data_IF_513251076787
#
_entry.id   IF_513251076787
#
_cell.length_a   1.000
_cell.length_b   1.000
_cell.length_c   1.000
_cell.angle_alpha   90.00
_cell.angle_beta   90.00
_cell.angle_gamma   90.00
#
_symmetry.space_group_name_H-M   'P 1'
#
loop_
_entity.id
_entity.type
_entity.pdbx_description
1 polymer ?
#
# COMPACT_ATOMS: atom_id res chain seq x y z
N UNK A 1 39.69 -19.67 51.29
CA UNK A 1 39.13 -19.82 50.05
C UNK A 1 37.95 -19.10 49.37
N UNK A 2 37.81 -18.65 48.28
CA UNK A 2 37.50 -17.10 47.48
C UNK A 2 36.76 -17.94 46.44
N UNK A 3 35.46 -18.03 46.12
CA UNK A 3 34.67 -17.80 44.98
C UNK A 3 34.28 -17.14 43.93
N UNK A 4 35.18 -17.30 42.95
CA UNK A 4 35.19 -16.84 41.57
C UNK A 4 33.92 -16.70 41.24
N UNK A 5 33.09 -15.45 40.92
CA UNK A 5 31.99 -15.42 39.97
C UNK A 5 32.05 -16.16 38.54
N UNK A 6 30.55 -17.10 37.93
CA UNK A 6 30.86 -17.64 36.74
C UNK A 6 29.75 -16.75 35.74
N UNK A 7 30.46 -15.33 35.71
CA UNK A 7 29.51 -14.59 34.90
C UNK A 7 29.28 -15.05 33.03
N UNK A 8 28.07 -15.59 33.18
CA UNK A 8 27.56 -15.85 31.87
C UNK A 8 27.33 -14.77 30.99
N UNK A 9 28.35 -14.85 29.59
CA UNK A 9 28.08 -13.60 29.24
C UNK A 9 26.37 -14.12 28.12
N UNK A 10 25.43 -12.59 27.91
CA UNK A 10 24.58 -12.64 27.71
C UNK A 10 25.00 -13.03 26.04
N UNK A 11 24.21 -13.25 24.75
CA UNK A 11 24.71 -13.13 23.26
C UNK A 11 23.87 -11.48 22.91
N UNK A 12 25.13 -10.93 22.55
CA UNK A 12 25.00 -9.71 21.81
C UNK A 12 23.66 -9.54 20.92
N UNK A 13 22.86 -8.43 20.97
CA UNK A 13 21.56 -8.91 20.13
C UNK A 13 22.04 -7.05 19.15
N UNK A 14 22.70 -6.89 18.88
CA UNK A 14 22.80 -5.51 18.30
C UNK A 14 23.35 -5.92 16.60
N UNK A 15 23.09 -6.72 16.18
CA UNK A 15 22.28 -7.00 14.51
C UNK A 15 20.86 -7.09 14.03
N UNK A 16 20.84 -5.76 13.83
CA UNK A 16 19.22 -6.02 13.11
C UNK A 16 19.83 -6.81 11.80
N UNK A 17 18.73 -7.81 11.83
CA UNK A 17 18.96 -8.95 10.53
C UNK A 17 17.76 -7.77 9.81
N UNK A 18 17.77 -7.87 8.28
CA UNK A 18 16.52 -7.51 7.23
C UNK A 18 15.13 -8.15 7.63
N UNK A 19 14.84 -7.64 7.72
CA UNK A 19 12.80 -8.19 8.02
C UNK A 19 12.40 -9.14 6.92
N UNK A 20 13.05 -9.68 5.95
CA UNK A 20 12.76 -10.77 5.38
C UNK A 20 13.21 -12.52 6.17
N UNK A 21 14.52 -12.13 7.04
CA UNK A 21 15.40 -13.48 7.37
C UNK A 21 14.59 -14.11 8.93
N UNK A 22 13.52 -13.28 9.59
CA UNK A 22 12.61 -13.42 10.11
C UNK A 22 11.62 -14.25 10.11
N UNK A 23 11.39 -14.24 8.57
CA UNK A 23 10.24 -15.27 7.71
C UNK A 23 10.64 -16.51 7.28
N UNK A 24 12.65 -15.76 6.81
CA UNK A 24 13.11 -17.30 6.77
C UNK A 24 13.11 -17.99 7.84
N UNK A 25 13.98 -17.93 8.50
CA UNK A 25 14.22 -18.55 10.04
C UNK A 25 12.73 -18.97 10.39
N UNK A 26 11.59 -18.57 10.76
CA UNK A 26 10.35 -19.25 11.06
C UNK A 26 9.97 -20.59 10.08
N UNK A 27 9.88 -20.24 8.69
CA UNK A 27 9.74 -21.12 7.50
C UNK A 27 10.77 -22.30 7.52
N UNK A 28 12.07 -22.11 8.15
CA UNK A 28 13.27 -22.95 8.36
C UNK A 28 13.08 -23.96 9.93
N UNK A 29 12.38 -23.49 10.60
CA UNK A 29 12.32 -24.01 12.17
C UNK A 29 10.64 -24.17 12.59
N UNK A 30 10.12 -24.03 11.41
CA UNK A 30 8.68 -25.10 11.31
C UNK A 30 8.79 -26.23 11.45
N UNK A 31 9.64 -26.75 10.54
CA UNK A 31 9.82 -28.47 10.39
C UNK A 31 11.33 -28.65 10.42
N UNK A 32 11.65 -29.33 11.81
CA UNK A 32 12.75 -29.30 12.12
C UNK A 32 13.47 -31.09 11.64
N UNK A 33 12.91 -31.50 10.60
CA UNK A 33 13.06 -32.72 10.43
C UNK A 33 13.80 -32.83 8.98
N UNK A 34 13.24 -31.82 8.42
CA UNK A 34 13.78 -31.71 6.33
C UNK A 34 15.25 -31.34 6.57
N UNK A 35 15.80 -31.81 5.25
CA UNK A 35 16.93 -31.34 4.86
C UNK A 35 16.82 -30.28 4.44
N UNK A 36 17.99 -29.03 4.24
CA UNK A 36 18.54 -27.84 4.09
C UNK A 36 17.87 -27.90 2.52
N UNK A 37 18.21 -28.97 1.53
CA UNK A 37 17.99 -29.08 0.45
C UNK A 37 16.78 -29.25 0.03
N UNK A 38 15.87 -29.44 0.82
CA UNK A 38 14.48 -29.87 0.44
C UNK A 38 13.63 -28.93 0.72
N UNK A 39 14.32 -27.97 1.59
CA UNK A 39 13.59 -26.10 2.13
C UNK A 39 13.84 -25.61 0.72
N UNK A 40 15.59 -25.58 0.41
CA UNK A 40 15.23 -25.26 -1.08
C UNK A 40 15.05 -25.64 -2.05
N UNK A 41 14.60 -26.72 -2.46
CA UNK A 41 13.35 -27.40 -3.87
C UNK A 41 12.31 -26.66 -3.41
N UNK A 42 11.25 -26.69 -1.72
CA UNK A 42 10.56 -26.41 -1.94
C UNK A 42 10.18 -24.49 -2.03
N UNK A 43 11.36 -23.89 -1.78
CA UNK A 43 11.52 -22.74 -2.31
C UNK A 43 11.39 -22.23 -3.89
N UNK A 44 12.21 -23.11 -4.66
CA UNK A 44 12.37 -23.05 -5.74
C UNK A 44 11.60 -23.47 -6.76
N UNK A 45 10.68 -24.41 -5.89
CA UNK A 45 9.61 -25.35 -6.88
C UNK A 45 7.84 -24.17 -6.61
N UNK A 46 8.30 -23.04 -5.50
CA UNK A 46 7.26 -21.86 -4.92
C UNK A 46 7.38 -20.99 -6.11
N UNK A 47 8.60 -20.48 -6.06
CA UNK A 47 9.12 -19.31 -7.25
C UNK A 47 8.61 -19.69 -8.71
N UNK A 48 9.08 -21.58 -9.53
CA UNK A 48 8.92 -21.63 -10.47
C UNK A 48 7.40 -21.09 -10.46
N UNK A 49 6.39 -21.96 -9.65
CA UNK A 49 4.91 -21.65 -9.95
C UNK A 49 4.37 -20.19 -10.02
N UNK A 50 5.36 -19.33 -9.45
CA UNK A 50 4.72 -17.86 -9.15
C UNK A 50 5.60 -16.78 -9.76
N UNK A 51 6.57 -17.05 -10.30
CA UNK A 51 6.98 -16.08 -11.24
C UNK A 51 7.37 -16.54 -12.55
N UNK A 52 8.15 -15.63 -13.64
CA UNK A 52 8.59 -16.41 -15.67
C UNK A 52 9.96 -16.83 -14.73
N UNK A 53 10.69 -16.29 -13.69
CA UNK A 53 12.12 -16.07 -13.19
C UNK A 53 12.59 -17.59 -14.32
N UNK A 54 12.16 -18.75 -13.87
CA UNK A 54 13.02 -20.21 -14.33
C UNK A 54 12.91 -20.46 -15.79
N UNK A 55 11.80 -19.78 -16.35
CA UNK A 55 11.50 -19.65 -17.83
C UNK A 55 12.15 -18.87 -18.50
N UNK A 56 13.25 -18.11 -18.32
CA UNK A 56 14.26 -16.96 -18.76
C UNK A 56 15.19 -17.84 -19.36
N UNK A 57 15.59 -17.44 -20.93
CA UNK A 57 17.48 -18.02 -21.40
C UNK A 57 18.66 -17.29 -20.47
N UNK A 58 18.53 -17.90 -19.06
CA UNK A 58 19.51 -17.55 -18.33
C UNK A 58 19.42 -17.92 -16.54
N UNK A 59 18.20 -18.09 -16.09
CA UNK A 59 18.10 -18.64 -14.59
C UNK A 59 18.94 -19.38 -14.20
N UNK A 60 19.52 -20.92 -14.72
CA UNK A 60 20.61 -21.09 -14.08
C UNK A 60 21.84 -20.46 -13.98
N UNK A 61 21.94 -19.78 -14.85
CA UNK A 61 23.46 -18.87 -15.03
C UNK A 61 23.45 -17.81 -13.72
N UNK A 62 22.41 -17.18 -13.53
CA UNK A 62 21.97 -16.53 -12.75
C UNK A 62 21.97 -16.38 -11.24
N UNK A 63 21.07 -18.26 -11.02
CA UNK A 63 21.36 -18.70 -9.79
C UNK A 63 22.75 -19.16 -9.40
N UNK A 64 23.68 -19.76 -10.30
CA UNK A 64 25.05 -20.21 -10.43
C UNK A 64 25.75 -19.25 -10.16
N UNK A 65 25.48 -17.75 -10.27
CA UNK A 65 26.45 -16.25 -10.02
C UNK A 65 26.07 -15.93 -8.66
N UNK A 66 24.16 -16.03 -8.39
CA UNK A 66 24.03 -15.99 -7.11
C UNK A 66 24.54 -16.93 -5.79
N UNK A 67 24.73 -18.16 -6.14
CA UNK A 67 25.72 -19.09 -5.02
C UNK A 67 27.08 -19.17 -5.01
N UNK A 68 27.88 -18.41 -5.83
CA UNK A 68 29.17 -17.98 -6.03
C UNK A 68 29.30 -17.05 -4.92
N UNK A 69 28.27 -15.54 -5.56
CA UNK A 69 28.90 -14.13 -4.69
C UNK A 69 28.54 -14.77 -3.30
N UNK A 70 27.07 -15.51 -2.78
CA UNK A 70 26.95 -15.85 -1.24
C UNK A 70 28.20 -16.61 -0.44
N UNK A 71 28.71 -17.52 -1.55
CA UNK A 71 29.73 -18.33 -0.61
C UNK A 71 31.39 -17.74 -1.04
N UNK A 72 30.82 -16.61 -1.61
CA UNK A 72 32.27 -15.44 -1.66
C UNK A 72 32.19 -14.85 -0.28
N UNK A 73 30.94 -14.29 -0.03
CA UNK A 73 30.22 -12.84 1.14
C UNK A 73 30.65 -14.58 2.88
N UNK A 74 30.40 -15.38 2.89
CA UNK A 74 30.60 -16.24 3.92
C UNK A 74 32.49 -17.02 3.82
N UNK A 75 32.90 -16.67 2.98
CA UNK A 75 34.45 -16.78 3.12
C UNK A 75 35.56 -15.55 3.48
N UNK A 76 34.57 -14.57 3.68
CA UNK A 76 36.13 -13.09 3.95
C UNK A 76 34.80 -11.97 4.98
N UNK A 77 34.50 -12.64 6.27
CA UNK A 77 33.41 -11.70 7.18
C UNK A 77 33.83 -10.27 7.28
N UNK A 78 35.51 -10.03 7.40
CA UNK A 78 36.46 -8.75 7.71
C UNK A 78 35.91 -7.59 6.57
N UNK A 79 34.95 -7.64 5.53
CA UNK A 79 34.25 -6.44 4.84
C UNK A 79 32.87 -5.55 5.60
N UNK A 80 32.10 -6.49 6.01
CA UNK A 80 31.04 -5.75 6.38
C UNK A 80 30.92 -4.34 7.73
N UNK A 81 31.63 -3.56 7.62
CA UNK A 81 32.03 -2.59 8.60
C UNK A 81 32.03 -1.21 8.34
N UNK A 82 31.54 -1.10 6.89
CA UNK A 82 30.74 0.25 6.43
C UNK A 82 30.02 0.30 5.13
N UNK A 83 28.79 0.36 4.76
CA UNK A 83 27.90 0.93 3.90
C UNK A 83 26.68 1.32 4.49
N UNK A 84 26.90 2.91 4.53
CA UNK A 84 25.31 3.91 4.21
C UNK A 84 24.59 3.42 3.41
N UNK A 85 23.46 3.76 3.43
CA UNK A 85 22.44 3.78 2.74
C UNK A 85 22.27 5.00 1.44
N UNK A 86 22.49 4.67 0.15
CA UNK A 86 22.42 5.62 -0.62
C UNK A 86 21.48 5.43 -1.86
N UNK A 87 21.00 6.37 -2.62
CA UNK A 87 19.74 6.49 -3.30
C UNK A 87 19.48 5.52 -4.19
N UNK A 88 18.69 5.37 -4.54
CA UNK A 88 17.28 4.81 -6.38
C UNK A 88 18.14 5.79 -7.05
N UNK A 89 18.65 5.09 -8.25
CA UNK A 89 18.99 5.60 -9.64
C UNK A 89 18.29 5.90 -10.63
N UNK A 90 17.15 6.82 -10.64
CA UNK A 90 16.26 7.15 -11.91
C UNK A 90 17.29 7.58 -12.93
N UNK A 91 16.97 7.07 -14.27
CA UNK A 91 17.78 7.04 -15.40
C UNK A 91 17.97 8.49 -16.25
N UNK A 92 19.41 9.25 -15.72
CA UNK A 92 19.16 10.65 -16.55
C UNK A 92 20.36 10.07 -17.51
N UNK A 93 20.00 10.10 -19.21
CA UNK A 93 21.19 10.54 -20.17
C UNK A 93 22.57 11.06 -19.81
N UNK A 94 23.40 10.03 -20.25
CA UNK A 94 24.47 10.97 -20.82
C UNK A 94 24.57 10.67 -21.71
N UNK A 95 25.90 12.02 -22.61
CA UNK A 95 26.11 11.21 -24.10
C UNK A 95 28.00 12.00 -23.76
N UNK A 96 29.11 11.77 -24.25
CA UNK A 96 30.30 12.20 -23.82
C UNK A 96 30.74 13.53 -24.72
N UNK A 97 31.60 13.87 -23.53
CA UNK A 97 33.08 14.45 -23.58
C UNK A 97 33.56 15.64 -25.13
N UNK A 98 33.76 16.66 -24.37
CA UNK A 98 34.36 17.49 -25.38
C UNK A 98 36.09 17.48 -24.83
N UNK A 99 36.78 18.17 -25.45
CA UNK A 99 37.20 19.30 -25.15
C UNK A 99 37.92 20.35 -25.80
N UNK A 100 37.93 21.68 -25.40
CA UNK A 100 39.00 22.81 -25.64
C UNK A 100 39.01 23.42 -26.93
N UNK A 101 38.83 23.88 -27.65
CA UNK A 101 39.18 25.66 -28.13
C UNK A 101 38.65 26.98 -28.10
N UNK A 102 38.97 28.25 -27.97
CA UNK A 102 38.72 29.41 -28.07
C UNK A 102 39.64 30.20 -29.16
N UNK A 103 38.97 31.34 -29.44
CA UNK A 103 38.11 32.68 -29.56
C UNK A 103 37.44 33.24 -29.92
N UNK A 104 36.80 34.49 -29.78
CA UNK A 104 36.73 35.53 -30.31
C UNK A 104 34.87 36.09 -31.01
N UNK A 105 34.31 37.15 -30.30
CA UNK A 105 33.76 38.41 -31.06
C UNK A 105 32.13 37.51 -31.96
N UNK A 106 31.70 38.54 -31.68
CA UNK A 106 31.01 39.65 -30.82
C UNK A 106 29.43 40.43 -31.12
N UNK A 107 29.31 41.10 -29.61
CA UNK A 107 28.35 41.88 -30.43
C UNK A 107 26.84 42.02 -30.87
N UNK A 108 25.61 42.46 -30.43
CA UNK A 108 24.99 43.47 -29.14
C UNK A 108 23.72 43.96 -29.17
N UNK A 109 23.31 44.52 -28.30
CA UNK A 109 21.71 44.99 -27.89
C UNK A 109 21.00 43.91 -26.91
N UNK A 110 20.35 44.35 -25.60
CA UNK A 110 19.91 45.76 -24.89
C UNK A 110 18.76 46.15 -25.69
N UNK A 111 17.73 46.06 -24.28
CA UNK A 111 17.73 46.03 -22.72
C UNK A 111 16.32 46.10 -22.29
N UNK A 112 16.65 45.57 -21.09
CA UNK A 112 15.94 46.73 -19.88
C UNK A 112 14.64 47.04 -20.04
N UNK A 113 13.50 47.47 -19.51
CA UNK A 113 13.96 47.69 -17.97
C UNK A 113 11.94 47.62 -17.20
N UNK A 114 11.86 47.10 -16.36
CA UNK A 114 12.26 46.72 -14.95
C UNK A 114 11.88 46.79 -13.28
N UNK A 115 11.31 46.26 -12.65
CA UNK A 115 11.03 46.33 -11.25
C UNK A 115 9.13 46.11 -10.86
N UNK A 116 8.93 45.65 -9.57
CA UNK A 116 9.83 45.95 -8.27
C UNK A 116 8.78 45.27 -7.21
N UNK A 117 9.64 45.09 -6.18
CA UNK A 117 9.01 44.49 -5.27
C UNK A 117 10.08 45.10 -3.73
N UNK A 118 9.99 44.73 -2.01
CA UNK A 118 9.28 43.59 -1.68
C UNK A 118 7.60 44.65 -1.15
N UNK A 119 7.87 45.07 0.34
CA UNK A 119 8.58 44.46 1.83
C UNK A 119 8.43 43.14 2.33
N UNK A 120 8.30 43.20 3.52
CA UNK A 120 8.26 42.21 4.90
C UNK A 120 8.04 42.47 6.22
N UNK A 121 7.41 41.74 6.93
CA UNK A 121 7.67 42.42 8.69
C UNK A 121 6.69 40.86 8.94
N UNK A 122 7.26 40.68 10.47
CA UNK A 122 6.71 39.25 11.21
C UNK A 122 6.68 40.15 12.72
N UNK A 123 6.12 39.40 13.21
CA UNK A 123 5.82 38.80 14.97
C UNK A 123 5.06 37.79 15.33
N UNK A 124 4.88 37.09 16.32
CA UNK A 124 4.31 36.13 16.97
C UNK A 124 3.00 36.17 17.60
N UNK A 125 1.98 35.10 17.18
CA UNK A 125 1.10 35.14 18.04
C UNK A 125 0.85 33.54 17.88
N UNK A 126 0.49 33.00 19.34
CA UNK A 126 0.00 31.06 19.77
C UNK A 126 -1.45 30.96 19.86
N UNK A 127 -2.24 30.16 18.99
CA UNK A 127 -3.37 29.66 18.97
C UNK A 127 -3.20 28.68 17.83
N UNK A 128 -3.35 27.55 17.94
CA UNK A 128 -4.71 26.78 18.91
C UNK A 128 -6.19 26.40 17.96
N UNK A 129 -6.58 24.95 17.24
CA UNK A 129 -7.82 24.85 17.23
C UNK A 129 -8.09 26.01 16.05
N UNK A 130 -8.73 25.20 14.39
CA UNK A 130 -9.48 25.93 13.78
C UNK A 130 -10.00 24.60 12.72
N UNK A 131 -11.29 24.24 13.06
CA UNK A 131 -11.70 22.95 12.44
C UNK A 131 -12.41 23.59 11.14
N UNK A 132 -12.07 22.78 9.82
CA UNK A 132 -12.60 23.26 8.61
C UNK A 132 -14.35 22.81 8.75
N UNK A 133 -15.49 23.66 9.21
CA UNK A 133 -16.91 22.93 8.75
C UNK A 133 -16.77 23.03 7.39
N UNK A 134 -16.85 22.22 6.46
CA UNK A 134 -17.37 21.76 5.39
C UNK A 134 -18.87 21.33 5.36
N UNK A 135 -19.98 22.40 5.20
CA UNK A 135 -21.62 22.04 5.04
C UNK A 135 -21.81 21.13 4.15
N UNK A 136 -22.02 20.09 4.32
CA UNK A 136 -22.39 18.79 3.53
C UNK A 136 -23.83 18.21 4.50
N UNK A 137 -24.28 17.79 3.69
CA UNK A 137 -26.19 17.52 3.41
C UNK A 137 -26.54 17.28 4.87
N UNK A 138 -27.82 17.52 5.51
CA UNK A 138 -28.39 17.44 6.65
C UNK A 138 -29.01 16.08 6.32
N UNK A 139 -28.62 15.19 5.54
CA UNK A 139 -29.45 13.56 5.53
C UNK A 139 -28.13 12.31 6.12
N UNK A 140 -27.21 12.72 6.44
CA UNK A 140 -25.55 11.58 6.23
C UNK A 140 -25.89 11.47 7.91
N UNK A 141 -26.29 11.08 8.91
CA UNK A 141 -25.55 10.91 9.93
C UNK A 141 -25.25 9.69 10.29
N UNK A 142 -23.62 9.95 10.09
CA UNK A 142 -22.92 8.57 9.98
C UNK A 142 -21.66 9.51 10.40
N UNK A 143 -20.67 8.65 10.74
CA UNK A 143 -18.94 9.21 11.37
C UNK A 143 -18.16 9.05 9.90
N UNK A 144 -17.57 10.39 9.67
CA UNK A 144 -16.45 10.74 8.69
C UNK A 144 -15.33 9.33 8.68
N UNK A 145 -15.38 8.43 7.28
CA UNK A 145 -14.45 7.40 7.71
C UNK A 145 -13.15 7.57 7.29
N UNK A 146 -12.39 7.15 8.68
CA UNK A 146 -10.87 7.22 8.19
C UNK A 146 -10.24 6.94 7.08
N UNK A 147 -9.07 6.79 6.89
CA UNK A 147 -8.05 6.82 5.64
C UNK A 147 -8.17 5.27 5.21
N UNK A 148 -8.32 4.59 6.29
CA UNK A 148 -8.74 2.93 6.08
C UNK A 148 -10.29 2.19 6.14
N UNK A 149 -10.99 3.21 5.46
CA UNK A 149 -12.51 3.43 5.49
C UNK A 149 -12.91 2.39 6.93
N UNK A 150 -12.49 2.75 7.67
CA UNK A 150 -13.12 2.41 9.28
C UNK A 150 -13.07 3.51 10.04
N UNK A 151 -13.27 3.45 11.04
CA UNK A 151 -12.90 4.85 12.32
C UNK A 151 -12.20 4.41 13.32
N UNK A 152 -11.91 5.68 14.23
CA UNK A 152 -10.91 5.64 15.18
C UNK A 152 -11.33 6.15 16.39
N UNK A 153 -11.79 5.42 17.14
CA UNK A 153 -12.27 5.73 18.34
C UNK A 153 -11.16 6.11 19.71
N UNK A 154 -11.67 6.36 20.61
CA UNK A 154 -10.38 6.66 22.08
C UNK A 154 -9.68 5.43 22.65
N UNK A 155 -10.78 4.19 22.28
CA UNK A 155 -10.16 2.71 22.97
C UNK A 155 -9.83 2.01 21.96
N UNK A 156 -10.12 1.80 20.77
CA UNK A 156 -9.92 1.57 19.63
C UNK A 156 -9.77 1.88 18.24
N UNK A 157 -9.22 1.51 17.39
CA UNK A 157 -9.36 2.04 15.72
C UNK A 157 -9.50 1.04 14.77
N UNK A 158 -9.80 1.29 13.94
CA UNK A 158 -10.49 -0.09 12.63
C UNK A 158 -10.20 0.36 11.24
N UNK A 159 -10.11 -0.67 10.21
CA UNK A 159 -10.18 -0.13 8.57
C UNK A 159 -10.73 -1.48 8.16
N UNK A 160 -10.86 -1.41 7.10
CA UNK A 160 -11.43 -1.97 6.28
C UNK A 160 -11.30 -2.37 4.52
N UNK A 161 -10.95 -3.64 3.93
CA UNK A 161 -11.53 -3.70 2.50
C UNK A 161 -12.78 -4.39 2.20
N UNK A 162 -13.11 -4.90 1.01
CA UNK A 162 -14.01 -5.17 0.87
C UNK A 162 -14.35 -7.15 1.14
N UNK A 163 -12.78 -7.23 1.85
CA UNK A 163 -12.73 -8.99 2.71
C UNK A 163 -12.58 -9.08 3.53
N UNK A 164 -11.76 -7.95 4.28
CA UNK A 164 -11.54 -7.62 5.50
C UNK A 164 -12.06 -6.71 6.96
N UNK A 165 -11.44 -6.65 7.43
CA UNK A 165 -12.02 -6.00 8.73
C UNK A 165 -10.41 -5.90 9.32
N UNK A 166 -9.60 -5.04 9.91
CA UNK A 166 -8.40 -4.98 10.88
C UNK A 166 -8.97 -4.20 11.68
N UNK A 167 -8.80 -4.45 13.19
CA UNK A 167 -8.76 -3.59 14.61
C UNK A 167 -7.78 -3.63 15.33
N UNK A 168 -7.34 -2.57 15.67
CA UNK A 168 -6.23 -2.23 16.68
C UNK A 168 -6.39 -1.97 17.77
N UNK A 169 -6.33 -2.70 18.71
CA UNK A 169 -6.61 -2.39 19.52
C UNK A 169 -5.54 -1.61 21.44
N UNK A 170 -5.53 -0.44 21.02
CA UNK A 170 -4.09 -0.15 22.42
C UNK A 170 -3.81 -0.54 23.34
N UNK A 171 -3.10 -1.29 23.89
CA UNK A 171 -2.81 -1.82 25.75
C UNK A 171 -2.12 -1.12 26.24
N UNK A 172 -1.76 -1.31 27.93
CA UNK A 172 -0.94 -0.67 28.69
C UNK A 172 0.55 -1.34 28.42
N UNK A 173 1.62 -0.34 28.38
CA UNK A 173 2.92 -0.69 28.09
C UNK A 173 3.52 -1.72 28.48
N UNK A 174 4.15 -3.14 27.37
CA UNK A 174 4.81 -3.86 28.37
C UNK A 174 3.67 -5.06 28.84
N UNK A 175 2.48 -4.97 27.96
CA UNK A 175 1.34 -6.12 28.19
C UNK A 175 2.01 -7.08 27.14
N UNK A 176 1.86 -8.52 27.41
CA UNK A 176 2.02 -9.30 27.33
C UNK A 176 1.05 -10.43 25.82
N UNK A 177 0.67 -11.29 25.37
CA UNK A 177 0.00 -11.89 24.58
C UNK A 177 -0.33 -13.37 25.79
N UNK A 178 0.37 -13.36 26.61
CA UNK A 178 -0.37 -14.12 27.89
C UNK A 178 -1.52 -13.56 28.75
N UNK A 179 -1.60 -12.25 28.92
CA UNK A 179 -2.05 -11.34 29.44
C UNK A 179 -3.50 -10.94 28.57
N UNK A 180 -3.62 -10.95 27.35
CA UNK A 180 -4.91 -10.47 26.73
C UNK A 180 -5.47 -12.02 26.58
N UNK A 181 -6.39 -11.66 26.49
CA UNK A 181 -8.21 -12.81 26.30
C UNK A 181 -8.85 -11.92 24.98
N UNK A 182 -8.37 -12.82 23.99
CA UNK A 182 -9.24 -12.48 22.26
C UNK A 182 -10.10 -13.77 22.29
N UNK A 183 -10.99 -13.52 22.16
CA UNK A 183 -12.48 -14.53 21.41
C UNK A 183 -13.28 -13.85 20.49
N UNK A 184 -12.91 -14.38 19.30
CA UNK A 184 -13.25 -14.21 17.76
C UNK A 184 -14.32 -15.39 17.81
N UNK A 185 -15.61 -15.01 17.34
CA UNK A 185 -16.71 -16.56 17.04
C UNK A 185 -17.00 -15.84 15.38
N UNK A 186 -17.54 -16.81 14.91
CA UNK A 186 -18.51 -16.43 13.70
C UNK A 186 -19.13 -14.96 13.41
N UNK A 187 -19.71 -14.60 14.89
CA UNK A 187 -20.73 -13.36 14.81
C UNK A 187 -20.39 -12.65 16.50
N UNK A 188 -19.13 -13.29 16.80
CA UNK A 188 -19.22 -12.21 18.06
C UNK A 188 -17.61 -11.83 18.05
N UNK A 189 -17.15 -10.70 18.95
CA UNK A 189 -15.82 -10.57 19.26
C UNK A 189 -15.77 -9.99 20.47
N UNK A 190 -15.01 -10.79 21.59
CA UNK A 190 -14.38 -10.07 22.68
C UNK A 190 -13.19 -10.09 22.91
N UNK A 191 -12.43 -8.57 22.95
CA UNK A 191 -11.14 -8.21 23.06
C UNK A 191 -10.85 -7.61 24.75
N UNK A 192 -9.74 -7.97 25.08
CA UNK A 192 -9.32 -7.32 26.64
C UNK A 192 -8.38 -7.76 27.62
N UNK A 193 -8.19 -7.59 28.47
CA UNK A 193 -7.06 -8.06 29.22
C UNK A 193 -7.82 -9.27 30.27
N UNK A 194 -7.11 -10.29 30.69
CA UNK A 194 -7.49 -11.25 31.93
C UNK A 194 -7.74 -10.70 33.00
N UNK A 195 -8.80 -10.79 33.70
CA UNK A 195 -9.58 -10.24 34.92
C UNK A 195 -9.69 -8.88 35.16
N UNK A 196 -9.80 -7.78 33.58
CA UNK A 196 -10.23 -6.81 33.41
C UNK A 196 -11.75 -6.69 32.49
N UNK A 197 -12.16 -5.66 32.19
CA UNK A 197 -13.41 -5.58 31.50
C UNK A 197 -12.88 -5.55 30.55
N UNK A 198 -13.64 -6.32 29.10
CA UNK A 198 -13.06 -6.21 27.36
C UNK A 198 -13.50 -5.16 27.39
N UNK A 199 -12.45 -4.69 25.83
CA UNK A 199 -12.17 -2.85 25.79
C UNK A 199 -12.99 -3.05 24.86
N UNK A 200 -13.38 -4.04 23.69
CA UNK A 200 -14.58 -4.39 22.79
C UNK A 200 -14.97 -5.97 23.03
N UNK A 201 -16.36 -5.66 22.89
CA UNK A 201 -17.32 -6.76 23.31
C UNK A 201 -18.54 -6.59 22.40
N UNK A 202 -19.05 -7.64 21.61
CA UNK A 202 -20.59 -7.65 21.04
C UNK A 202 -20.95 -8.39 19.86
N UNK A 203 -21.79 -8.62 19.00
CA UNK A 203 -22.39 -9.37 17.98
C UNK A 203 -21.56 -8.17 17.05
N UNK A 204 -20.72 -8.63 16.08
CA UNK A 204 -20.25 -8.83 15.13
C UNK A 204 -21.16 -7.92 13.74
N UNK A 205 -20.59 -6.93 13.17
CA UNK A 205 -21.64 -6.58 12.02
C UNK A 205 -22.12 -7.21 11.12
N UNK A 206 -21.69 -8.22 10.64
CA UNK A 206 -21.70 -9.40 9.50
C UNK A 206 -20.84 -10.82 10.06
N UNK A 207 -21.82 -11.75 9.67
CA UNK A 207 -20.65 -12.98 9.92
C UNK A 207 -19.17 -13.11 9.11
N UNK A 208 -18.27 -13.37 9.91
CA UNK A 208 -16.67 -13.27 9.82
C UNK A 208 -16.49 -15.14 9.39
N UNK A 209 -14.99 -15.39 8.77
CA UNK A 209 -14.61 -16.88 8.70
C UNK A 209 -13.84 -16.77 9.65
N UNK A 210 -14.49 -17.33 10.98
CA UNK A 210 -13.13 -17.67 12.26
C UNK A 210 -12.01 -18.32 11.82
N UNK A 211 -11.92 -19.21 11.34
CA UNK A 211 -11.09 -19.93 10.72
C UNK A 211 -10.02 -19.41 9.56
N UNK A 212 -10.17 -18.42 9.06
CA UNK A 212 -9.42 -17.49 8.70
C UNK A 212 -9.07 -15.83 9.32
N UNK A 213 -9.47 -15.84 10.97
CA UNK A 213 -9.14 -14.57 11.26
C UNK A 213 -8.04 -15.19 12.23
N UNK A 214 -7.03 -13.71 12.40
CA UNK A 214 -5.86 -13.92 13.42
C UNK A 214 -5.77 -13.10 13.98
N UNK A 215 -5.13 -12.76 15.01
CA UNK A 215 -5.07 -11.74 16.33
C UNK A 215 -3.31 -12.21 16.20
N UNK A 216 -2.53 -10.68 16.48
CA UNK A 216 -1.22 -10.62 16.94
C UNK A 216 -1.13 -9.31 17.71
N UNK A 217 -0.11 -9.32 18.09
CA UNK A 217 0.55 -7.86 19.15
C UNK A 217 1.72 -7.40 18.46
N UNK A 218 1.36 -6.50 18.52
CA UNK A 218 2.77 -5.35 17.75
C UNK A 218 3.08 -4.16 19.09
N UNK A 219 4.11 -4.81 19.43
CA UNK A 219 4.57 -3.48 20.67
C UNK A 219 3.52 -3.83 21.52
N UNK A 220 2.81 -2.46 21.86
CA UNK A 220 1.24 -2.35 22.77
C UNK A 220 0.22 -2.07 22.20
N UNK A 221 0.08 -2.56 21.47
CA UNK A 221 -1.09 -2.60 20.79
C UNK A 221 -1.52 -4.13 20.08
N UNK A 222 -3.26 -4.66 20.05
CA UNK A 222 -3.25 -5.94 19.76
C UNK A 222 -3.77 -5.97 18.78
N UNK A 223 -3.74 -6.54 17.37
CA UNK A 223 -4.01 -6.09 16.13
C UNK A 223 -5.12 -7.08 15.58
N UNK A 224 -6.20 -7.33 15.25
CA UNK A 224 -7.46 -8.87 14.93
C UNK A 224 -7.08 -7.87 13.12
N UNK A 225 -7.20 -9.36 12.81
CA UNK A 225 -7.39 -9.26 11.28
C UNK A 225 -8.78 -10.43 11.15
N UNK A 226 -9.98 -9.66 10.63
CA UNK A 226 -11.26 -10.47 10.53
C UNK A 226 -11.75 -10.74 9.24
N UNK A 227 -11.70 -11.88 8.91
CA UNK A 227 -12.17 -12.66 7.39
C UNK A 227 -13.36 -12.13 7.10
N UNK A 228 -14.06 -10.76 6.37
CA UNK A 228 -15.46 -11.11 6.05
C UNK A 228 -16.46 -12.49 5.36
N UNK A 229 -17.54 -13.36 5.84
CA UNK A 229 -17.89 -14.31 5.21
C UNK A 229 -18.06 -14.27 4.18
N UNK A 230 -18.96 -12.91 3.30
CA UNK A 230 -19.14 -12.59 1.87
C UNK A 230 -18.45 -11.68 0.83
N UNK A 231 -17.11 -11.20 1.84
CA UNK A 231 -16.29 -10.45 1.03
C UNK A 231 -16.83 -9.36 0.16
N UNK A 232 -18.03 -8.66 0.12
CA UNK A 232 -18.32 -7.90 -1.28
C UNK A 232 -19.10 -6.72 -0.05
N UNK A 233 -19.15 -6.56 1.38
CA UNK A 233 -20.08 -5.71 2.16
C UNK A 233 -18.81 -4.89 2.98
N UNK A 234 -19.15 -3.71 2.82
CA UNK A 234 -19.23 -2.99 3.69
C UNK A 234 -19.58 -2.29 4.97
N UNK A 235 -18.90 -2.47 6.24
CA UNK A 235 -19.55 -2.61 7.38
C UNK A 235 -19.52 -0.93 7.63
N UNK A 236 -20.33 -1.10 8.36
CA UNK A 236 -20.92 0.59 9.67
C UNK A 236 -20.32 0.54 10.82
N UNK A 237 -19.52 -0.27 11.27
CA UNK A 237 -19.39 -0.49 13.00
C UNK A 237 -18.74 -2.08 12.64
N UNK A 238 -18.08 -2.38 13.40
CA UNK A 238 -17.11 -3.37 14.28
C UNK A 238 -18.35 -4.30 15.06
N UNK A 239 -18.78 -3.87 16.06
CA UNK A 239 -19.36 -4.12 16.87
C UNK A 239 -21.48 -3.59 16.24
N UNK A 240 -22.12 -4.19 16.77
CA UNK A 240 -23.72 -3.64 16.57
C UNK A 240 -23.95 -3.11 17.68
N UNK A 241 -24.51 -1.42 17.63
CA UNK A 241 -25.05 -0.93 18.73
C UNK A 241 -23.76 0.44 19.57
N UNK A 242 -22.31 0.17 18.43
CA UNK A 242 -21.21 1.20 17.97
C UNK A 242 -22.55 2.31 16.95
N UNK A 243 -21.92 3.52 16.80
CA UNK A 243 -22.17 4.68 16.30
C UNK A 243 -21.26 4.17 14.85
N UNK A 244 -22.35 3.85 13.62
CA UNK A 244 -22.11 4.01 12.36
C UNK A 244 -21.53 4.95 11.65
N UNK A 245 -20.31 4.69 10.70
CA UNK A 245 -19.94 4.68 9.48
C UNK A 245 -20.51 4.94 8.39
N UNK A 246 -20.60 6.81 8.25
CA UNK A 246 -20.93 6.98 6.81
C UNK A 246 -20.65 5.82 5.19
N UNK A 247 -20.93 4.61 5.35
CA UNK A 247 -20.05 4.23 4.08
C UNK A 247 -20.87 4.56 2.43
N UNK A 248 -20.98 5.67 2.18
CA UNK A 248 -21.18 6.38 0.88
C UNK A 248 -19.80 7.16 0.86
N UNK A 249 -18.98 6.93 1.94
CA UNK A 249 -17.90 8.54 1.98
C UNK A 249 -16.57 7.69 1.62
N UNK A 250 -16.65 6.44 1.96
CA UNK A 250 -15.77 5.36 1.67
C UNK A 250 -15.31 4.65 0.36
N UNK A 251 -13.83 5.01 -0.14
CA UNK A 251 -13.06 4.84 -1.07
C UNK A 251 -12.36 3.62 -1.68
N UNK A 252 -13.06 3.00 -2.67
CA UNK A 252 -12.79 1.29 -3.50
C UNK A 252 -11.16 1.51 -3.35
N UNK A 253 -10.69 0.50 -3.06
CA UNK A 253 -9.60 0.09 -3.36
C UNK A 253 -8.76 0.41 -4.31
N UNK A 254 -9.61 -0.70 -5.65
CA UNK A 254 -9.43 -0.55 -6.37
C UNK A 254 -9.34 1.04 -7.45
N UNK A 255 -9.24 1.90 -6.79
CA UNK A 255 -9.16 3.20 -7.15
C UNK A 255 -7.68 3.74 -8.06
N UNK A 256 -6.83 3.11 -7.57
CA UNK A 256 -5.55 3.32 -8.12
C UNK A 256 -5.30 2.21 -9.47
N UNK A 257 -6.14 3.32 -10.37
CA UNK A 257 -5.94 3.42 -11.62
C UNK A 257 -4.20 2.65 -12.44
N UNK A 258 -3.58 2.99 -11.82
CA UNK A 258 -1.73 3.17 -11.24
C UNK A 258 -1.13 2.11 -11.53
N UNK A 259 -1.88 0.99 -10.99
CA UNK A 259 -1.19 -0.27 -10.65
C UNK A 259 -2.01 -1.20 -11.84
N UNK A 260 -2.76 -1.21 -12.07
CA UNK A 260 -3.19 -2.28 -13.54
C UNK A 260 -2.20 -1.98 -14.77
N UNK A 261 -2.54 -3.00 -15.50
CA UNK A 261 -1.42 -3.09 -16.70
C UNK A 261 -1.91 -2.23 -18.16
N UNK A 262 -1.30 -1.66 -18.76
CA UNK A 262 -1.06 -0.66 -19.70
C UNK A 262 -2.69 -1.52 -20.50
N UNK A 263 -3.05 -2.40 -20.60
CA UNK A 263 -4.34 -2.68 -21.62
C UNK A 263 -5.33 -3.05 -20.70
N UNK A 264 -5.44 -3.46 -19.43
CA UNK A 264 -6.59 -3.34 -18.36
C UNK A 264 -6.86 -1.83 -17.88
N UNK A 265 -5.74 -1.44 -17.72
CA UNK A 265 -6.01 -0.06 -17.57
C UNK A 265 -6.85 0.99 -18.62
N UNK A 266 -6.39 1.12 -20.10
CA UNK A 266 -6.92 1.19 -20.84
C UNK A 266 -8.48 1.36 -21.31
N UNK A 267 -8.68 -0.29 -20.64
CA UNK A 267 -10.31 -0.33 -20.83
C UNK A 267 -11.27 -0.43 -19.28
N UNK A 268 -10.52 -0.33 -18.66
CA UNK A 268 -11.27 0.42 -16.62
C UNK A 268 -11.58 2.01 -17.35
N UNK A 269 -10.29 2.74 -17.37
CA UNK A 269 -10.49 3.98 -18.36
C UNK A 269 -11.41 4.23 -19.31
N UNK A 270 -11.46 3.60 -20.03
CA UNK A 270 -12.97 3.66 -21.18
C UNK A 270 -13.80 3.55 -20.63
N UNK A 271 -14.12 2.42 -19.59
CA UNK A 271 -15.71 2.25 -19.04
C UNK A 271 -15.92 3.07 -18.17
N UNK A 272 -15.07 3.99 -17.06
CA UNK A 272 -15.26 4.98 -16.14
C UNK A 272 -15.17 6.13 -17.22
N UNK A 273 -14.91 6.08 -18.42
CA UNK A 273 -15.63 7.55 -18.92
C UNK A 273 -16.50 6.97 -19.97
N UNK A 274 -16.88 5.93 -20.17
CA UNK A 274 -18.35 5.92 -20.86
C UNK A 274 -19.31 6.12 -19.82
N UNK A 275 -19.37 5.94 -18.90
CA UNK A 275 -20.27 5.46 -17.27
C UNK A 275 -20.59 7.24 -17.13
N UNK A 276 -19.08 7.78 -16.97
CA UNK A 276 -19.55 9.20 -17.02
C UNK A 276 -19.87 10.25 -18.19
N UNK A 277 -19.93 9.80 -19.21
CA UNK A 277 -20.56 10.14 -20.38
C UNK A 277 -21.79 9.99 -20.21
N UNK A 278 -22.31 8.65 -20.43
CA UNK A 278 -24.04 8.34 -19.74
C UNK A 278 -24.28 8.79 -19.02
N UNK A 279 -24.10 9.33 -17.50
CA UNK A 279 -24.96 10.09 -16.53
C UNK A 279 -24.71 11.61 -16.69
N UNK A 280 -23.84 12.11 -17.98
CA UNK A 280 -24.57 13.49 -18.39
C UNK A 280 -24.99 13.94 -19.80
N UNK A 281 -25.46 12.71 -20.14
CA UNK A 281 -26.01 12.52 -21.64
C UNK A 281 -25.44 12.51 -22.22
N UNK A 282 -24.05 12.67 -22.48
CA UNK A 282 -23.34 12.90 -23.33
C UNK A 282 -22.64 11.60 -24.29
N UNK A 283 -21.95 11.58 -25.33
CA UNK A 283 -22.16 10.28 -26.18
C UNK A 283 -20.78 9.26 -25.83
N UNK A 284 -21.16 8.18 -25.87
CA UNK A 284 -19.89 7.28 -25.37
C UNK A 284 -19.14 6.85 -26.45
N UNK A 285 -17.32 6.81 -26.31
CA UNK A 285 -16.32 6.73 -26.84
C UNK A 285 -16.49 6.16 -28.45
N UNK A 286 -17.48 4.95 -28.35
CA UNK A 286 -17.86 5.05 -29.84
C UNK A 286 -18.64 5.71 -30.19
N UNK A 287 -19.47 5.81 -29.94
CA UNK A 287 -20.21 7.31 -30.71
C UNK A 287 -19.55 8.23 -31.23
N UNK A 288 -18.41 8.77 -30.24
CA UNK A 288 -17.73 9.53 -30.55
C UNK A 288 -16.71 9.57 -31.70
N UNK A 289 -15.99 8.08 -31.71
CA UNK A 289 -15.43 7.87 -32.68
C UNK A 289 -16.00 7.42 -33.84
N UNK A 290 -17.44 7.15 -33.67
CA UNK A 290 -18.73 7.10 -34.73
C UNK A 290 -18.63 8.76 -36.35
N UNK A 291 -18.63 9.52 -34.83
CA UNK A 291 -19.07 10.49 -35.52
C UNK A 291 -17.97 11.63 -36.11
N UNK A 292 -16.54 11.03 -35.59
CA UNK A 292 -15.19 11.36 -35.99
C UNK A 292 -14.93 10.99 -36.94
N UNK A 293 -15.35 9.05 -37.04
CA UNK A 293 -15.38 9.07 -38.64
C UNK A 293 -15.92 9.60 -39.42
N UNK A 294 -16.96 9.59 -39.33
CA UNK A 294 -18.29 10.03 -40.57
C UNK A 294 -17.40 11.53 -40.77
N UNK A 295 -17.17 12.04 -39.75
CA UNK A 295 -16.45 13.95 -40.14
C UNK A 295 -15.71 13.43 -41.14
N UNK A 296 -15.05 12.73 -41.05
CA UNK A 296 -13.68 12.27 -41.27
C UNK A 296 -14.18 12.05 -43.25
N UNK A 297 -14.82 11.20 -43.36
CA UNK A 297 -15.54 10.63 -44.14
C UNK A 297 -15.91 11.36 -45.21
N UNK A 298 -17.35 12.88 -44.73
CA UNK A 298 -18.18 13.91 -45.22
C UNK A 298 -16.52 15.09 -45.60
N UNK A 299 -15.42 15.27 -44.82
CA UNK A 299 -14.05 15.72 -45.11
C UNK A 299 -13.88 15.74 -46.02
N UNK A 300 -13.79 14.43 -46.55
CA UNK A 300 -13.11 13.67 -47.57
C UNK A 300 -14.47 13.44 -49.37
N UNK A 301 -15.34 13.50 -48.54
CA UNK A 301 -16.12 13.30 -49.71
C UNK A 301 -17.00 14.43 -49.53
N UNK A 302 -16.97 15.78 -49.74
CA UNK A 302 -17.94 17.07 -50.14
C UNK A 302 -18.77 16.80 -51.07
N UNK A 303 -19.15 16.15 -52.12
CA UNK A 303 -20.64 15.73 -53.21
C UNK A 303 -21.32 14.67 -52.23
N UNK A 304 -21.11 13.76 -50.97
CA UNK A 304 -22.01 13.17 -50.94
C UNK A 304 -22.96 13.80 -49.67
N UNK A 305 -24.23 13.94 -50.32
CA UNK A 305 -25.03 14.46 -48.85
C UNK A 305 -25.80 13.76 -47.69
N UNK A 306 -25.32 13.03 -47.04
CA UNK A 306 -25.83 12.99 -46.01
C UNK A 306 -27.00 13.39 -45.03
N UNK A 307 -27.43 14.57 -45.50
CA UNK A 307 -29.06 14.67 -45.57
C UNK A 307 -29.73 13.91 -44.60
N UNK A 308 -30.11 12.65 -45.24
CA UNK A 308 -31.05 11.92 -45.24
C UNK A 308 -30.83 10.58 -44.70
N UNK A 309 -29.69 10.67 -44.21
CA UNK A 309 -28.73 9.59 -43.20
C UNK A 309 -29.13 9.48 -42.44
N UNK A 310 -29.99 7.96 -42.00
CA UNK A 310 -30.60 7.47 -40.63
C UNK A 310 -29.33 6.82 -39.71
N UNK A 311 -28.58 7.52 -39.39
CA UNK A 311 -27.85 7.20 -38.36
C UNK A 311 -28.15 6.65 -36.80
N UNK A 312 -28.19 5.41 -36.49
CA UNK A 312 -28.39 4.94 -35.06
C UNK A 312 -27.59 3.80 -34.77
#
# INVERSE_FOLDING_TARGET
MVFVCAERRKPDQTVTAPRNDFLILELLYRDKKKNDYEFLLAVFAFLDRRSAFFHEEGASKQLARLLRDVKKDSSNPAAKAQTTPAPVPTPSRAAPAAPAAAPSTSTTQNGSSSSAAPPAKAEDTKAEAAEEEEKDDDKNKGLKPNTGNGYTFEHYSWSQTLSDVQVTVPVPPGTRGKQCEIQITRKNLSVGLKGEEPILKGELFETIKEEDCLWNMDGDNIDISLRKFKGMTWWKAVVKGEEEINTQKVQPENSKLGDLDSETRQTVEKMMWDQRQKQLGLPSSEEQKKHDMLKKFMEKHPEMDFSNAKIS
#
